data_IF_019688781505
#
_entry.id   IF_019688781505
#
_cell.length_a   1.000
_cell.length_b   1.000
_cell.length_c   1.000
_cell.angle_alpha   90.00
_cell.angle_beta   90.00
_cell.angle_gamma   90.00
#
_symmetry.space_group_name_H-M   'P 1'
#
loop_
_entity.id
_entity.type
_entity.pdbx_description
1 polymer ?
#
# COMPACT_ATOMS: atom_id res chain seq x y z
N UNK A 1 0.62 35.75 -12.63
CA UNK A 1 -0.20 34.36 -11.75
C UNK A 1 0.40 33.42 -12.31
N UNK A 2 1.05 32.48 -12.17
CA UNK A 2 1.35 30.95 -12.29
C UNK A 2 -0.28 30.45 -12.40
N UNK A 3 -0.77 30.26 -13.44
CA UNK A 3 -2.01 29.18 -13.91
C UNK A 3 -1.47 27.68 -13.26
N UNK A 4 -2.23 27.62 -12.23
CA UNK A 4 -1.94 26.22 -11.37
C UNK A 4 -3.10 25.40 -12.18
N UNK A 5 -2.30 24.33 -13.08
CA UNK A 5 -2.85 23.69 -14.12
C UNK A 5 -4.06 22.83 -12.94
N UNK A 6 -5.39 22.59 -13.28
CA UNK A 6 -6.15 21.70 -12.11
C UNK A 6 -5.67 20.20 -12.20
N UNK A 7 -5.41 19.48 -10.76
CA UNK A 7 -4.97 18.72 -10.57
C UNK A 7 -5.56 17.07 -11.85
N UNK A 8 -4.34 16.64 -12.45
CA UNK A 8 -5.20 15.47 -13.73
C UNK A 8 -6.30 14.36 -12.66
N UNK A 9 -7.10 14.54 -13.31
CA UNK A 9 -8.82 13.60 -12.70
C UNK A 9 -7.24 12.02 -12.36
N UNK A 10 -8.03 11.78 -11.11
CA UNK A 10 -7.64 10.47 -10.49
C UNK A 10 -8.01 9.23 -11.46
N UNK A 11 -6.61 8.61 -12.05
CA UNK A 11 -6.92 7.63 -13.01
C UNK A 11 -7.57 6.27 -11.84
N UNK A 12 -8.57 6.11 -12.89
CA UNK A 12 -9.11 4.61 -11.64
C UNK A 12 -8.40 3.85 -12.36
N UNK A 13 -7.34 3.29 -13.00
CA UNK A 13 -6.53 2.05 -12.59
C UNK A 13 -5.91 2.34 -11.17
N UNK A 14 -5.76 3.40 -10.29
CA UNK A 14 -5.31 2.81 -9.33
C UNK A 14 -6.19 2.73 -8.52
N UNK A 15 -7.55 3.03 -8.42
CA UNK A 15 -8.77 2.44 -7.74
C UNK A 15 -8.77 1.13 -7.81
N UNK A 16 -8.78 0.43 -9.14
CA UNK A 16 -8.65 -0.79 -9.47
C UNK A 16 -7.60 -1.86 -8.93
N UNK A 17 -6.31 -1.23 -8.89
CA UNK A 17 -5.35 -1.70 -7.80
C UNK A 17 -5.27 -1.55 -6.52
N UNK A 18 -6.03 -0.85 -5.94
CA UNK A 18 -6.13 -0.77 -4.84
C UNK A 18 -7.03 -2.08 -4.19
N UNK A 19 -8.43 -1.87 -4.81
CA UNK A 19 -9.51 -3.52 -4.87
C UNK A 19 -8.87 -4.57 -4.81
N UNK A 20 -7.93 -4.80 -5.85
CA UNK A 20 -7.55 -5.59 -6.37
C UNK A 20 -6.43 -6.20 -5.37
N UNK A 21 -5.53 -5.19 -4.79
CA UNK A 21 -4.71 -5.60 -3.61
C UNK A 21 -5.61 -6.14 -2.59
N UNK A 22 -6.62 -5.36 -2.00
CA UNK A 22 -7.19 -6.17 -0.85
C UNK A 22 -7.82 -7.54 -0.81
N UNK A 23 -8.51 -7.69 -2.37
CA UNK A 23 -9.13 -9.12 -2.72
C UNK A 23 -7.74 -9.97 -2.06
N UNK A 24 -6.88 -9.74 -2.78
CA UNK A 24 -5.48 -10.49 -2.93
C UNK A 24 -5.10 -10.53 -1.82
N UNK A 25 -4.88 -9.49 -0.94
CA UNK A 25 -4.41 -9.50 0.94
C UNK A 25 -5.16 -10.43 1.08
N UNK A 26 -6.37 -10.70 1.55
CA UNK A 26 -7.67 -10.66 2.02
C UNK A 26 -7.70 -12.59 1.69
N UNK A 27 -7.23 -13.11 0.30
CA UNK A 27 -7.57 -13.97 0.06
C UNK A 27 -6.29 -15.18 0.30
N UNK A 28 -4.83 -14.22 0.34
CA UNK A 28 -3.89 -14.91 0.96
C UNK A 28 -4.00 -15.15 2.43
N UNK A 29 -4.17 -14.53 3.16
CA UNK A 29 -4.69 -14.56 4.49
C UNK A 29 -5.52 -15.68 4.78
N UNK A 30 -6.75 -16.19 3.88
CA UNK A 30 -7.91 -16.93 3.97
C UNK A 30 -7.24 -18.50 3.51
N UNK A 31 -6.02 -18.39 2.73
CA UNK A 31 -6.14 -19.57 2.26
C UNK A 31 -4.61 -19.77 2.32
N UNK A 32 -3.72 -19.26 3.20
CA UNK A 32 -2.59 -19.25 4.20
C UNK A 32 -2.09 -20.65 3.92
N UNK A 33 -3.14 -21.67 4.70
CA UNK A 33 -3.03 -23.09 4.77
C UNK A 33 -2.99 -23.72 3.57
N UNK A 34 -3.42 -23.49 2.52
CA UNK A 34 -3.38 -24.18 1.45
C UNK A 34 -1.96 -23.94 0.21
N UNK A 35 -1.57 -22.61 0.58
CA UNK A 35 -0.14 -22.08 -0.45
C UNK A 35 1.22 -22.68 0.66
N UNK A 36 2.22 -22.41 -0.23
CA UNK A 36 3.39 -22.71 0.80
C UNK A 36 3.67 -21.79 1.62
N UNK A 37 4.45 -22.41 2.61
CA UNK A 37 4.56 -21.95 4.23
C UNK A 37 4.95 -20.44 4.03
N UNK A 38 6.13 -20.52 3.16
CA UNK A 38 6.86 -18.98 3.09
C UNK A 38 5.89 -17.72 2.22
N UNK A 39 5.11 -18.47 1.24
CA UNK A 39 3.71 -17.87 0.93
C UNK A 39 2.65 -16.94 1.94
N UNK A 40 1.97 -17.97 2.15
CA UNK A 40 0.73 -18.22 3.04
C UNK A 40 1.32 -17.23 4.42
N UNK A 41 2.63 -17.15 5.06
CA UNK A 41 3.03 -16.35 6.29
C UNK A 41 2.96 -15.03 5.34
N UNK A 42 4.03 -14.86 4.14
CA UNK A 42 4.60 -13.33 4.04
C UNK A 42 3.21 -12.38 3.37
N UNK A 43 2.93 -13.13 2.30
CA UNK A 43 2.02 -12.46 0.82
C UNK A 43 1.06 -11.22 1.52
N UNK A 44 0.21 -11.95 2.59
CA UNK A 44 -0.73 -11.04 3.28
C UNK A 44 0.03 -9.50 3.88
N UNK A 45 1.07 -9.60 4.40
CA UNK A 45 2.05 -8.58 4.85
C UNK A 45 2.65 -7.54 3.74
N UNK A 46 2.95 -8.20 2.89
CA UNK A 46 3.63 -7.78 1.40
C UNK A 46 2.81 -7.10 1.02
N UNK A 47 1.12 -7.87 0.82
CA UNK A 47 0.21 -6.77 -0.43
C UNK A 47 -0.29 -5.91 0.89
N UNK A 48 -0.21 -6.24 1.98
CA UNK A 48 -0.81 -4.86 3.15
C UNK A 48 -0.02 -3.13 3.10
N UNK A 49 1.49 -3.72 3.16
CA UNK A 49 2.41 -2.28 2.70
C UNK A 49 2.54 -1.94 1.42
N UNK A 50 2.20 -3.23 0.36
CA UNK A 50 1.66 -2.45 -0.93
C UNK A 50 0.18 -1.69 -1.09
N UNK A 51 -1.25 -2.20 -0.38
CA UNK A 51 -1.96 -1.45 -0.52
C UNK A 51 -1.94 0.40 0.13
N UNK A 52 -1.49 0.08 1.14
CA UNK A 52 -1.01 1.11 2.27
C UNK A 52 -0.33 2.63 1.28
N UNK A 53 0.36 2.66 0.24
CA UNK A 53 1.05 2.65 -1.05
C UNK A 53 0.11 3.06 -1.55
N UNK A 54 -0.67 2.24 -2.48
CA UNK A 54 -1.26 2.54 -3.07
C UNK A 54 -2.41 3.66 -2.88
N UNK A 55 -3.28 3.53 -1.35
CA UNK A 55 -4.27 4.42 -0.77
C UNK A 55 -3.52 5.86 -0.06
N UNK A 56 -2.62 6.15 0.03
CA UNK A 56 -1.59 7.27 0.18
C UNK A 56 -1.51 8.05 -0.90
N UNK A 57 -1.06 7.12 -2.18
CA UNK A 57 -0.82 7.71 -3.69
C UNK A 57 -1.92 8.36 -3.82
N UNK A 58 -3.06 7.58 -3.88
CA UNK A 58 -4.60 7.56 -4.26
C UNK A 58 -4.84 8.93 -3.78
N UNK A 59 -4.93 8.72 -2.22
CA UNK A 59 -5.33 10.56 -1.35
C UNK A 59 -4.46 11.46 -2.10
N UNK A 60 -3.24 11.42 -2.32
CA UNK A 60 -2.15 12.34 -2.52
C UNK A 60 -1.65 12.25 -3.48
N UNK A 61 -2.70 12.70 -4.93
CA UNK A 61 -2.33 12.67 -6.48
C UNK A 61 -1.18 13.89 -6.73
N UNK A 62 -0.77 14.78 -5.90
CA UNK A 62 0.29 15.75 -6.20
C UNK A 62 1.16 15.47 -5.26
N UNK A 63 1.61 14.66 -4.67
CA UNK A 63 3.30 13.94 -3.96
C UNK A 63 3.72 13.41 -5.22
N UNK A 64 5.29 13.29 -5.29
CA UNK A 64 6.36 12.63 -5.81
C UNK A 64 6.46 11.54 -5.15
N UNK A 65 6.32 10.64 -6.26
CA UNK A 65 6.28 9.10 -5.66
C UNK A 65 7.14 8.61 -4.17
N UNK A 66 8.35 9.28 -4.61
CA UNK A 66 9.61 9.21 -3.33
C UNK A 66 8.74 9.84 -1.57
N UNK A 67 7.99 10.92 -1.93
CA UNK A 67 7.43 11.00 -0.55
C UNK A 67 6.52 10.17 -0.02
N UNK A 68 5.12 9.96 -1.12
CA UNK A 68 5.06 8.73 -0.58
C UNK A 68 5.18 7.25 -0.38
N UNK A 69 6.33 6.89 -0.88
CA UNK A 69 6.61 6.07 -0.22
C UNK A 69 7.28 5.89 0.74
N UNK A 70 7.64 7.40 1.27
CA UNK A 70 8.32 7.44 2.64
C UNK A 70 7.76 7.40 3.77
N UNK A 71 6.21 8.34 3.47
CA UNK A 71 5.35 8.43 4.22
C UNK A 71 4.55 7.08 4.25
N UNK A 72 4.52 6.17 3.50
CA UNK A 72 3.74 5.00 4.10
C UNK A 72 4.96 4.11 4.46
N UNK A 73 5.99 4.07 4.44
CA UNK A 73 6.87 3.35 5.44
C UNK A 73 6.74 4.10 6.53
N UNK A 74 6.97 5.38 6.76
CA UNK A 74 6.60 5.40 8.45
C UNK A 74 5.26 5.28 8.99
N UNK A 75 4.10 4.68 8.42
CA UNK A 75 3.13 4.78 8.43
C UNK A 75 3.47 3.37 9.14
N UNK A 76 3.48 2.69 8.13
CA UNK A 76 3.13 1.49 8.66
C UNK A 76 4.22 1.09 9.68
N UNK A 77 5.39 1.86 9.97
CA UNK A 77 6.64 1.36 11.08
C UNK A 77 5.58 1.84 12.06
N UNK A 78 5.15 3.26 12.38
CA UNK A 78 4.41 3.60 13.28
C UNK A 78 3.08 2.61 13.63
N UNK A 79 2.39 1.82 12.85
CA UNK A 79 1.33 0.98 13.66
C UNK A 79 2.06 -0.17 13.58
N UNK A 80 3.37 -0.50 13.16
CA UNK A 80 3.63 -1.95 13.94
C UNK A 80 3.98 -1.36 14.97
N UNK A 81 4.32 -0.17 15.36
CA UNK A 81 5.43 -0.28 16.61
C UNK A 81 4.45 -0.14 17.89
N UNK A 82 3.55 0.71 17.27
CA UNK A 82 1.81 0.42 18.23
C UNK A 82 1.43 -0.58 18.95
N UNK A 83 1.91 -1.51 18.26
CA UNK A 83 2.00 -3.12 18.83
C UNK A 83 2.40 -3.47 20.12
N UNK A 84 3.52 -2.75 20.18
CA UNK A 84 4.45 -2.81 21.53
C UNK A 84 3.70 -2.08 22.67
N UNK A 85 2.78 -1.24 22.68
CA UNK A 85 1.83 -0.45 23.41
C UNK A 85 0.78 -0.96 23.77
N UNK A 86 0.38 -1.14 25.14
CA UNK A 86 -0.16 -1.83 25.72
C UNK A 86 -1.43 -0.97 26.72
N UNK A 87 -2.12 0.01 26.38
CA UNK A 87 -2.87 0.69 27.11
C UNK A 87 -4.19 0.02 26.54
N UNK A 88 -5.52 -0.05 27.17
CA UNK A 88 -6.75 -0.42 27.54
C UNK A 88 -7.57 -0.18 26.43
N UNK A 89 -7.66 1.22 26.17
CA UNK A 89 -7.89 1.85 25.09
C UNK A 89 -7.74 1.31 23.83
N UNK A 90 -6.74 1.58 23.11
CA UNK A 90 -5.55 0.67 22.17
C UNK A 90 -6.31 -1.03 21.78
N UNK A 91 -6.15 -1.44 22.97
CA UNK A 91 -6.02 -3.08 22.87
C UNK A 91 -8.10 -3.39 23.06
N UNK A 92 -8.88 -2.35 23.23
CA UNK A 92 -10.43 -2.28 22.39
C UNK A 92 -10.51 -1.93 21.45
N UNK A 93 -9.74 -1.18 20.52
CA UNK A 93 -9.90 -1.53 19.25
C UNK A 93 -9.18 -2.66 18.70
N UNK A 94 -7.88 -3.13 19.23
CA UNK A 94 -7.64 -4.32 18.37
C UNK A 94 -8.61 -5.28 18.37
N UNK A 95 -8.99 -5.70 19.84
CA UNK A 95 -10.45 -6.30 19.84
C UNK A 95 -11.73 -6.84 18.92
N UNK A 96 -11.65 -5.28 18.52
CA UNK A 96 -12.39 -5.27 16.42
C UNK A 96 -12.13 -5.98 15.31
N UNK A 97 -13.20 -6.40 14.42
CA UNK A 97 -12.42 -6.94 13.54
C UNK A 97 -11.80 -5.71 12.77
N UNK A 98 -12.05 -4.39 12.33
CA UNK A 98 -11.39 -4.05 11.67
C UNK A 98 -10.39 -3.11 12.31
N UNK A 99 -10.08 -2.93 13.42
CA UNK A 99 -8.98 -2.85 14.55
C UNK A 99 -8.02 -3.93 14.29
N UNK A 100 -8.30 -5.34 14.57
CA UNK A 100 -7.15 -6.01 14.59
C UNK A 100 -6.43 -6.43 12.81
N UNK A 101 -7.67 -5.82 11.64
CA UNK A 101 -6.92 -5.92 10.37
C UNK A 101 -6.10 -5.02 10.34
N UNK A 102 -6.21 -3.38 10.82
CA UNK A 102 -5.57 -2.38 10.62
C UNK A 102 -4.29 -2.58 11.48
N UNK A 103 -4.64 -2.56 12.81
CA UNK A 103 -3.62 -2.17 13.89
C UNK A 103 -2.80 -3.60 13.74
N UNK A 104 -2.87 -4.68 13.58
CA UNK A 104 -2.51 -5.87 14.12
C UNK A 104 -3.01 -6.19 15.54
N UNK A 105 -1.73 -7.55 15.47
CA UNK A 105 -1.96 -8.38 16.69
C UNK A 105 -0.66 -8.57 17.62
N UNK A 106 0.11 -8.07 17.15
CA UNK A 106 1.98 -8.51 18.00
C UNK A 106 2.89 -8.01 16.75
N UNK A 107 4.09 -8.00 16.94
CA UNK A 107 4.65 -7.13 16.82
C UNK A 107 5.72 -8.11 15.93
N UNK A 108 6.15 -7.60 14.88
CA UNK A 108 7.30 -8.59 14.05
C UNK A 108 8.01 -8.06 13.30
N UNK A 109 9.32 -8.65 13.37
CA UNK A 109 10.46 -7.58 12.28
C UNK A 109 10.15 -8.24 10.97
N UNK A 110 9.81 -9.07 11.07
CA UNK A 110 9.59 -9.80 9.04
C UNK A 110 8.71 -8.72 8.75
N UNK A 111 7.32 -8.19 9.27
CA UNK A 111 6.02 -7.40 8.70
C UNK A 111 7.00 -5.69 8.39
N UNK A 112 7.88 -5.04 8.99
CA UNK A 112 8.67 -4.45 8.88
C UNK A 112 9.61 -4.75 7.42
N UNK A 113 9.81 -5.47 7.47
CA UNK A 113 10.63 -6.11 6.11
C UNK A 113 9.27 -6.38 4.75
N UNK A 114 8.73 -7.05 5.27
CA UNK A 114 6.95 -7.71 4.26
C UNK A 114 6.50 -6.05 4.10
N UNK A 115 5.90 -5.15 4.16
CA UNK A 115 5.96 -3.89 4.70
C UNK A 115 6.55 -2.92 3.20
N UNK A 116 8.07 -3.07 3.40
CA UNK A 116 9.13 -2.05 2.84
C UNK A 116 8.83 -2.95 1.18
N UNK A 117 8.76 -3.95 1.23
CA UNK A 117 9.25 -4.66 0.12
C UNK A 117 7.68 -4.51 -1.21
N UNK A 118 6.25 -4.48 0.03
CA UNK A 118 5.47 -4.29 -0.73
C UNK A 118 5.16 -2.73 -1.65
N UNK A 119 6.00 -1.90 -0.32
CA UNK A 119 5.79 -0.31 -0.52
C UNK A 119 6.63 -0.21 -2.03
N UNK A 120 7.78 -1.06 -1.82
CA UNK A 120 8.68 -1.00 -2.91
C UNK A 120 8.19 -1.70 -4.84
N UNK A 121 7.38 -2.51 -4.72
CA UNK A 121 6.87 -2.86 -5.50
C UNK A 121 5.76 -2.01 -5.97
N UNK A 122 5.29 -1.54 -4.95
CA UNK A 122 4.14 0.04 -5.29
C UNK A 122 4.76 0.98 -6.18
N UNK A 123 5.88 1.42 -6.05
CA UNK A 123 6.74 2.39 -6.51
C UNK A 123 7.64 1.76 -7.83
N UNK A 124 7.38 0.66 -8.37
CA UNK A 124 7.95 0.19 -9.41
C UNK A 124 7.24 -0.08 -10.50
N UNK A 125 5.41 -0.43 -10.09
CA UNK A 125 4.39 -0.51 -10.60
C UNK A 125 3.68 1.01 -11.17
N UNK A 126 3.83 2.00 -9.79
CA UNK A 126 4.18 3.80 -10.70
C UNK A 126 4.80 3.81 -11.87
N UNK A 127 6.16 3.71 -11.22
CA UNK A 127 7.73 4.08 -12.31
C UNK A 127 6.46 3.54 -13.56
N UNK A 128 6.45 2.14 -13.59
CA UNK A 128 5.86 1.48 -14.90
C UNK A 128 5.14 2.30 -15.83
N UNK A 129 4.19 2.39 -14.95
CA UNK A 129 2.59 3.26 -15.58
C UNK A 129 2.79 4.50 -15.96
N UNK A 130 3.65 5.00 -15.28
CA UNK A 130 3.99 6.59 -15.98
C UNK A 130 4.86 6.57 -17.01
N UNK A 131 6.11 5.61 -17.20
CA UNK A 131 6.80 5.54 -17.82
C UNK A 131 5.68 5.01 -19.36
N UNK A 132 4.58 4.20 -19.49
CA UNK A 132 3.95 3.43 -20.21
C UNK A 132 2.75 5.20 -20.84
N UNK A 133 2.68 6.04 -20.10
CA UNK A 133 1.87 7.24 -20.41
C UNK A 133 2.86 8.31 -21.40
N UNK A 134 4.08 8.38 -20.79
CA UNK A 134 4.70 9.51 -21.60
C UNK A 134 5.20 9.34 -23.00
N UNK A 135 5.54 7.62 -23.21
CA UNK A 135 5.65 6.30 -24.20
C UNK A 135 4.35 7.40 -25.25
N UNK A 136 3.27 6.83 -24.90
CA UNK A 136 1.83 6.91 -25.44
C UNK A 136 1.22 8.11 -26.03
N UNK A 137 1.87 8.83 -25.40
CA UNK A 137 1.78 10.41 -25.66
C UNK A 137 2.57 11.15 -26.71
N UNK A 138 3.74 11.30 -26.92
CA UNK A 138 4.65 11.57 -27.96
C UNK A 138 4.42 10.49 -29.08
N UNK A 139 3.46 9.09 -29.01
CA UNK A 139 3.59 8.51 -30.03
C UNK A 139 2.28 9.15 -30.95
N UNK A 140 0.99 9.29 -29.81
CA UNK A 140 0.28 10.16 -30.50
C UNK A 140 0.25 11.92 -31.18
N UNK A 141 1.06 12.46 -30.63
CA UNK A 141 1.43 13.29 -31.02
C UNK A 141 2.65 13.31 -32.29
N UNK A 142 3.18 12.72 -32.88
CA UNK A 142 3.57 11.68 -34.27
C UNK A 142 3.05 11.11 -34.90
N UNK A 143 1.71 11.06 -34.96
CA UNK A 143 0.83 10.48 -35.88
C UNK A 143 -0.31 11.63 -36.04
#
# INVERSE_FOLDING_TARGET
>A
MASQTPPEPKNPVDGVLIVLTIVLGLCSRRFSGSLPNWIGTYAGDTLWGLMIFLMIGFLFTVMKTRRVAVISILFTFIIETSQLYHAQWIDAIRRTLIGGLVLGYGFLWSDLICYTIGILIGVLIEKFLWSSKHYNRQRSDAA
#
